data_IF_643569990240
#
_entry.id   IF_643569990240
#
_cell.length_a   1.000
_cell.length_b   1.000
_cell.length_c   1.000
_cell.angle_alpha   90.00
_cell.angle_beta   90.00
_cell.angle_gamma   90.00
#
_symmetry.space_group_name_H-M   'P 1'
#
loop_
_entity.id
_entity.type
_entity.pdbx_description
1 polymer ?
#
# COMPACT_ATOMS: atom_id res chain seq x y z
N UNK A 1 -61.41 -0.15 -42.97
CA UNK A 1 -60.84 0.75 -44.24
C UNK A 1 -59.62 -0.21 -44.52
N UNK A 2 -59.41 -1.44 -45.21
CA UNK A 2 -59.09 -1.08 -46.52
C UNK A 2 -57.53 -1.15 -47.09
N UNK A 3 -56.90 -2.00 -46.96
CA UNK A 3 -56.46 -3.47 -48.10
C UNK A 3 -55.25 -2.31 -48.84
N UNK A 4 -54.43 -2.80 -49.11
CA UNK A 4 -53.61 -3.28 -50.42
C UNK A 4 -52.59 -3.52 -50.16
N UNK A 5 -51.91 -4.25 -50.60
CA UNK A 5 -51.68 -5.05 -51.74
C UNK A 5 -50.61 -6.38 -51.80
N UNK A 6 -51.34 -7.30 -51.91
CA UNK A 6 -50.49 -8.67 -52.25
C UNK A 6 -50.59 -8.08 -54.09
N UNK A 7 -49.13 -8.01 -54.50
CA UNK A 7 -48.82 -8.64 -55.69
C UNK A 7 -47.09 -8.22 -55.97
N UNK A 8 -46.40 -9.28 -56.05
CA UNK A 8 -45.60 -9.02 -57.16
C UNK A 8 -44.59 -10.60 -56.54
N UNK A 9 -45.49 -11.93 -56.55
CA UNK A 9 -44.95 -12.80 -56.95
C UNK A 9 -44.78 -13.45 -57.86
N UNK A 10 -44.08 -13.86 -58.24
CA UNK A 10 -43.61 -14.53 -60.07
C UNK A 10 -42.77 -13.91 -60.86
N UNK A 11 -40.80 -13.55 -60.39
CA UNK A 11 -40.02 -13.74 -61.25
C UNK A 11 -38.78 -14.28 -60.83
N UNK A 12 -38.22 -15.57 -61.63
CA UNK A 12 -36.97 -16.12 -61.75
C UNK A 12 -36.75 -17.03 -60.86
N UNK A 13 -37.22 -17.63 -60.68
CA UNK A 13 -36.60 -19.22 -60.04
C UNK A 13 -35.59 -19.29 -61.35
N UNK A 14 -34.20 -18.51 -61.19
CA UNK A 14 -32.92 -19.11 -62.15
C UNK A 14 -32.11 -19.75 -61.27
N UNK A 15 -32.00 -21.47 -61.18
CA UNK A 15 -31.29 -21.94 -60.42
C UNK A 15 -29.69 -21.62 -61.28
N UNK A 16 -29.16 -20.97 -60.61
CA UNK A 16 -27.03 -20.20 -61.08
C UNK A 16 -26.85 -22.01 -61.75
N UNK A 17 -26.78 -22.17 -62.98
CA UNK A 17 -26.03 -23.43 -63.19
C UNK A 17 -24.83 -23.52 -61.92
N UNK A 18 -24.55 -24.78 -61.61
CA UNK A 18 -23.38 -25.15 -61.03
C UNK A 18 -22.04 -24.89 -61.89
N UNK A 19 -21.73 -23.55 -62.35
CA UNK A 19 -20.46 -23.50 -62.33
C UNK A 19 -18.90 -24.20 -62.06
N UNK A 20 -18.94 -25.16 -62.13
CA UNK A 20 -17.59 -26.63 -61.90
C UNK A 20 -16.67 -24.82 -61.72
N UNK A 21 -15.79 -24.43 -60.65
CA UNK A 21 -15.05 -23.46 -60.31
C UNK A 21 -13.87 -24.29 -60.83
N UNK A 22 -13.02 -23.75 -61.63
CA UNK A 22 -11.99 -24.22 -62.26
C UNK A 22 -10.56 -24.01 -61.23
N UNK A 23 -9.84 -25.27 -61.75
CA UNK A 23 -8.96 -25.34 -60.44
C UNK A 23 -7.89 -24.42 -60.15
N UNK A 24 -7.89 -23.73 -60.99
CA UNK A 24 -7.40 -22.10 -60.87
C UNK A 24 -8.04 -21.45 -59.87
N UNK A 25 -9.13 -20.98 -60.12
CA UNK A 25 -9.66 -20.62 -58.93
C UNK A 25 -10.33 -21.00 -57.82
N UNK A 26 -10.18 -22.53 -57.33
CA UNK A 26 -10.19 -23.04 -56.11
C UNK A 26 -8.94 -22.78 -55.32
N UNK A 27 -7.81 -22.64 -56.57
CA UNK A 27 -6.19 -22.41 -55.89
C UNK A 27 -6.24 -20.95 -55.34
N UNK A 28 -7.02 -20.05 -55.96
CA UNK A 28 -7.13 -18.82 -55.48
C UNK A 28 -7.53 -18.06 -54.45
N UNK A 29 -8.51 -19.06 -54.13
CA UNK A 29 -9.49 -19.17 -52.91
C UNK A 29 -8.53 -19.51 -52.01
N UNK A 30 -8.30 -20.56 -51.73
CA UNK A 30 -7.21 -21.39 -50.70
C UNK A 30 -6.09 -20.67 -50.52
N UNK A 31 -5.35 -19.66 -51.73
CA UNK A 31 -4.43 -18.50 -51.19
C UNK A 31 -4.71 -17.62 -50.36
N UNK A 32 -5.69 -16.83 -50.90
CA UNK A 32 -6.28 -15.38 -49.98
C UNK A 32 -6.91 -15.80 -49.01
N UNK A 33 -7.43 -17.21 -48.63
CA UNK A 33 -7.70 -17.38 -47.09
C UNK A 33 -6.67 -17.70 -46.22
N UNK A 34 -5.65 -18.51 -46.90
CA UNK A 34 -3.99 -18.32 -45.80
C UNK A 34 -3.26 -16.70 -46.34
N UNK A 35 -3.91 -15.70 -46.84
CA UNK A 35 -3.31 -14.39 -46.66
C UNK A 35 -3.96 -14.29 -46.18
N UNK A 36 -4.88 -14.16 -45.39
CA UNK A 36 -5.90 -13.36 -44.73
C UNK A 36 -5.91 -14.05 -43.49
N UNK A 37 -5.70 -15.45 -42.92
CA UNK A 37 -5.05 -15.94 -41.74
C UNK A 37 -4.01 -15.46 -41.33
N UNK A 38 -2.69 -15.15 -41.88
CA UNK A 38 -1.42 -14.61 -41.62
C UNK A 38 -1.51 -13.35 -41.09
N UNK A 39 -2.30 -12.43 -42.21
CA UNK A 39 -2.74 -11.33 -42.21
C UNK A 39 -3.33 -11.06 -40.61
N UNK A 40 -4.27 -11.86 -40.38
CA UNK A 40 -4.63 -11.73 -39.07
C UNK A 40 -4.28 -11.83 -37.92
N UNK A 41 -3.40 -13.23 -37.48
CA UNK A 41 -2.72 -13.52 -36.98
C UNK A 41 -1.35 -12.67 -36.77
N UNK A 42 -0.81 -12.15 -37.64
CA UNK A 42 0.39 -10.59 -37.47
C UNK A 42 -0.63 -9.35 -36.69
N UNK A 43 -1.69 -9.24 -37.03
CA UNK A 43 -2.24 -8.09 -36.26
C UNK A 43 -2.05 -8.52 -35.05
N UNK A 44 -2.70 -9.60 -34.85
CA UNK A 44 -3.07 -10.37 -33.29
C UNK A 44 -1.70 -10.22 -32.80
N UNK A 45 -1.03 -10.18 -33.15
CA UNK A 45 0.11 -10.85 -32.31
C UNK A 45 1.18 -9.55 -32.34
N UNK A 46 1.14 -8.46 -33.40
CA UNK A 46 1.06 -6.89 -33.32
C UNK A 46 0.51 -6.76 -31.91
N UNK A 47 -0.76 -6.41 -32.04
CA UNK A 47 -1.87 -6.09 -30.55
C UNK A 47 -1.25 -7.05 -29.29
N UNK A 48 -0.88 -7.98 -28.96
CA UNK A 48 -0.41 -8.78 -27.87
C UNK A 48 0.95 -7.92 -27.15
N UNK A 49 1.90 -8.03 -28.84
CA UNK A 49 3.25 -6.80 -28.32
C UNK A 49 3.14 -5.92 -27.73
N UNK A 50 1.98 -5.43 -28.43
CA UNK A 50 1.53 -4.20 -27.91
C UNK A 50 1.12 -3.81 -26.03
N UNK A 51 0.48 -4.41 -26.26
CA UNK A 51 -0.17 -4.96 -24.55
C UNK A 51 0.65 -5.26 -23.69
N UNK A 52 2.05 -6.04 -24.50
CA UNK A 52 2.89 -6.66 -23.29
C UNK A 52 4.30 -5.39 -23.14
N UNK A 53 4.21 -4.55 -24.17
CA UNK A 53 5.26 -3.35 -23.56
C UNK A 53 4.42 -2.32 -22.61
N UNK A 54 3.09 -2.27 -23.00
CA UNK A 54 2.61 -1.41 -22.63
C UNK A 54 2.78 -2.00 -20.76
N UNK A 55 2.32 -2.97 -20.34
CA UNK A 55 2.25 -3.59 -18.82
C UNK A 55 3.80 -3.46 -18.48
N UNK A 56 5.03 -3.35 -19.36
CA UNK A 56 6.07 -3.82 -18.52
C UNK A 56 6.69 -2.51 -18.24
N UNK A 57 6.22 -1.29 -19.57
CA UNK A 57 5.78 0.45 -19.05
C UNK A 57 5.29 0.59 -17.90
N UNK A 58 4.18 0.27 -17.79
CA UNK A 58 3.31 0.50 -16.00
C UNK A 58 4.14 -0.26 -15.09
N UNK A 59 4.72 -1.41 -15.27
CA UNK A 59 5.42 -1.90 -14.23
C UNK A 59 6.99 -1.54 -13.68
N UNK A 60 7.64 -0.78 -14.66
CA UNK A 60 9.06 0.06 -14.43
C UNK A 60 7.95 1.73 -13.83
N UNK A 61 7.13 2.11 -14.46
CA UNK A 61 6.67 3.11 -13.52
C UNK A 61 6.39 3.19 -11.82
N UNK A 62 5.87 2.12 -12.33
CA UNK A 62 4.98 1.82 -10.53
C UNK A 62 6.53 1.92 -9.71
N UNK A 63 7.75 0.91 -10.16
CA UNK A 63 8.81 0.71 -9.35
C UNK A 63 9.56 1.54 -8.95
N UNK A 64 9.55 3.21 -9.91
CA UNK A 64 10.25 4.06 -9.57
C UNK A 64 9.15 4.63 -8.32
N UNK A 65 8.21 5.16 -9.16
CA UNK A 65 6.97 5.60 -7.89
C UNK A 65 7.39 5.27 -7.01
N UNK A 66 7.14 3.64 -6.49
CA UNK A 66 7.13 3.13 -4.97
C UNK A 66 8.74 3.64 -4.74
N UNK A 67 10.13 3.23 -5.38
CA UNK A 67 11.10 4.04 -4.86
C UNK A 67 10.90 5.34 -4.62
N UNK A 68 10.72 6.01 -5.19
CA UNK A 68 10.31 7.69 -4.83
C UNK A 68 9.77 7.92 -3.22
N UNK A 69 7.91 7.02 -3.40
CA UNK A 69 7.43 7.06 -1.88
C UNK A 69 8.26 6.61 -0.84
N UNK A 70 9.25 5.48 -1.06
CA UNK A 70 9.70 4.63 0.13
C UNK A 70 10.85 5.86 0.90
N UNK A 71 11.62 6.16 -0.08
CA UNK A 71 12.60 7.95 0.22
C UNK A 71 12.22 8.43 0.66
N UNK A 72 11.20 9.37 0.14
CA UNK A 72 10.58 10.54 0.61
C UNK A 72 9.64 10.21 2.64
N UNK A 73 9.14 9.07 2.24
CA UNK A 73 8.55 8.54 3.93
C UNK A 73 9.59 8.49 4.67
N UNK A 74 10.89 7.60 3.86
CA UNK A 74 12.03 7.67 5.06
C UNK A 74 12.37 9.13 5.64
N UNK A 75 12.01 10.01 5.04
CA UNK A 75 12.45 11.95 4.97
C UNK A 75 11.50 12.14 5.57
N UNK A 76 10.43 12.14 5.65
CA UNK A 76 9.40 12.17 6.82
C UNK A 76 9.60 11.86 7.97
N UNK A 77 9.82 10.36 7.83
CA UNK A 77 9.97 9.73 9.42
C UNK A 77 10.78 10.21 10.11
N UNK A 78 12.20 10.43 9.59
CA UNK A 78 12.93 11.36 9.92
C UNK A 78 12.69 13.02 10.72
N UNK A 79 11.74 12.90 10.47
CA UNK A 79 11.17 14.97 11.23
C UNK A 79 10.31 14.32 12.48
N UNK A 80 9.76 13.30 11.96
CA UNK A 80 8.64 12.99 13.63
C UNK A 80 9.77 11.75 14.39
N UNK A 81 11.13 12.47 13.90
CA UNK A 81 11.67 11.41 15.30
C UNK A 81 12.02 9.80 14.91
N UNK A 82 11.42 9.28 13.93
CA UNK A 82 11.77 7.87 13.49
C UNK A 82 12.91 7.81 12.46
N UNK A 83 14.01 6.88 12.94
CA UNK A 83 15.12 6.25 12.14
C UNK A 83 14.35 6.10 11.08
N UNK A 84 15.44 6.79 10.09
CA UNK A 84 14.85 6.93 8.27
C UNK A 84 15.01 5.52 8.18
N UNK A 85 16.04 4.60 7.93
CA UNK A 85 16.15 3.39 7.35
C UNK A 85 14.85 2.54 7.73
N UNK A 86 14.14 2.36 9.16
CA UNK A 86 13.06 2.18 9.73
C UNK A 86 11.70 2.57 8.92
N UNK A 87 11.72 3.62 9.01
CA UNK A 87 10.80 4.22 8.07
C UNK A 87 10.47 4.00 6.50
N UNK A 88 11.89 3.71 5.54
CA UNK A 88 12.02 3.04 4.55
C UNK A 88 11.43 1.74 4.07
N UNK A 89 12.03 0.92 5.48
CA UNK A 89 11.65 -0.68 5.13
C UNK A 89 9.96 -0.65 5.80
N UNK A 90 9.36 0.16 6.48
CA UNK A 90 8.15 -0.12 6.35
C UNK A 90 7.39 0.65 5.66
N UNK A 91 7.75 1.59 4.64
CA UNK A 91 6.96 1.83 3.61
C UNK A 91 7.15 1.13 2.38
N UNK A 92 8.53 0.32 2.39
CA UNK A 92 8.62 -1.29 0.89
C UNK A 92 7.89 -1.99 1.77
N UNK A 93 7.88 -2.20 2.67
CA UNK A 93 7.11 -3.93 3.19
C UNK A 93 5.28 -3.44 3.04
N UNK A 94 5.25 -2.36 3.57
CA UNK A 94 3.50 -1.91 3.39
C UNK A 94 3.50 -1.72 1.62
N UNK A 95 4.18 -1.41 0.80
CA UNK A 95 3.85 -1.06 -0.84
C UNK A 95 4.23 -2.57 -0.76
N UNK A 96 4.94 -3.46 -1.09
CA UNK A 96 4.61 -4.70 -1.62
C UNK A 96 3.52 -5.64 -1.87
N UNK A 97 3.66 -6.23 -2.64
CA UNK A 97 2.81 -7.22 -2.76
C UNK A 97 2.93 -8.77 -2.11
N UNK A 98 4.28 -9.01 -1.74
CA UNK A 98 4.57 -10.26 -1.15
C UNK A 98 5.19 -9.47 0.15
N UNK A 99 5.41 -10.80 0.96
CA UNK A 99 6.28 -10.43 2.11
C UNK A 99 7.78 -10.78 1.12
N UNK A 100 8.42 -10.32 1.90
CA UNK A 100 10.06 -9.90 1.54
C UNK A 100 10.99 -10.56 2.67
N UNK A 101 12.35 -11.05 2.07
CA UNK A 101 13.45 -11.49 3.17
C UNK A 101 14.10 -10.49 3.37
N UNK A 102 14.90 -10.27 4.53
CA UNK A 102 16.01 -9.42 4.88
C UNK A 102 16.75 -9.28 3.83
N UNK A 103 17.37 -10.19 2.64
CA UNK A 103 17.63 -10.29 1.62
C UNK A 103 17.18 -9.03 0.74
N UNK A 104 16.17 -9.16 0.30
CA UNK A 104 15.18 -8.61 -0.90
C UNK A 104 15.24 -7.13 -0.20
N UNK A 105 15.19 -6.93 0.88
CA UNK A 105 15.11 -5.70 2.37
C UNK A 105 16.30 -4.77 1.67
N UNK A 106 17.69 -5.68 1.49
CA UNK A 106 18.81 -4.90 1.69
C UNK A 106 18.90 -4.69 -0.06
N UNK A 107 18.71 -5.31 -0.71
CA UNK A 107 18.84 -4.97 -2.43
C UNK A 107 17.71 -3.83 -2.22
N UNK A 108 16.97 -4.15 -2.18
CA UNK A 108 16.10 -2.69 -3.15
C UNK A 108 16.36 -1.75 -1.92
N UNK A 109 16.33 -1.34 -1.03
CA UNK A 109 16.98 -0.12 0.50
C UNK A 109 18.31 0.20 -0.03
N UNK A 110 19.45 -0.52 -0.78
CA UNK A 110 21.13 -0.73 -0.91
C UNK A 110 21.77 -0.46 0.84
N UNK A 111 20.85 -1.13 1.43
CA UNK A 111 21.45 -1.22 2.79
C UNK A 111 21.72 -2.59 3.55
N UNK A 112 23.27 -2.33 4.13
CA UNK A 112 23.80 -3.66 5.07
C UNK A 112 22.82 -4.40 5.82
N UNK A 113 23.25 -5.78 5.85
CA UNK A 113 22.40 -6.63 6.58
C UNK A 113 21.94 -6.58 8.10
N UNK A 114 23.29 -5.86 8.60
CA UNK A 114 23.23 -5.27 10.10
C UNK A 114 22.21 -4.25 9.96
N UNK A 115 22.14 -2.84 9.44
CA UNK A 115 20.77 -2.29 9.65
C UNK A 115 19.61 -2.70 9.13
N UNK A 116 19.16 -3.83 8.32
CA UNK A 116 17.97 -4.39 7.95
C UNK A 116 17.46 -4.88 8.99
N UNK A 117 18.32 -5.97 9.57
CA UNK A 117 18.26 -6.81 10.86
C UNK A 117 17.27 -6.00 12.01
N UNK A 118 18.36 -5.08 12.22
CA UNK A 118 18.13 -4.21 13.35
C UNK A 118 16.85 -3.32 13.25
N UNK A 119 16.75 -2.86 12.32
CA UNK A 119 15.33 -2.04 11.76
C UNK A 119 13.84 -2.77 12.02
N UNK A 120 13.88 -4.14 11.03
CA UNK A 120 13.16 -5.12 10.65
C UNK A 120 12.79 -5.80 12.24
N UNK A 121 13.56 -5.87 13.49
CA UNK A 121 13.15 -6.51 14.93
C UNK A 121 12.50 -5.45 15.49
N UNK A 122 12.99 -4.10 15.09
CA UNK A 122 12.23 -2.85 15.74
C UNK A 122 10.65 -2.71 15.09
N UNK A 123 10.79 -2.80 14.18
CA UNK A 123 9.57 -2.25 13.53
C UNK A 123 8.46 -4.24 14.19
N UNK A 124 9.08 -5.00 14.35
CA UNK A 124 8.17 -6.15 14.71
C UNK A 124 7.69 -6.26 16.18
N UNK A 125 8.95 -5.44 17.27
CA UNK A 125 8.83 -5.00 18.63
C UNK A 125 7.13 -3.62 18.36
N UNK A 126 7.07 -3.37 17.41
CA UNK A 126 6.43 -2.23 17.36
C UNK A 126 5.12 -2.84 16.99
N UNK A 127 5.38 -3.97 16.33
CA UNK A 127 3.70 -4.33 15.91
C UNK A 127 3.21 -4.37 14.82
N UNK A 128 4.41 -3.47 13.74
CA UNK A 128 4.46 -2.94 12.69
C UNK A 128 4.17 -3.77 11.28
N UNK A 129 5.37 -4.39 12.01
CA UNK A 129 5.56 -5.91 11.12
C UNK A 129 5.55 -7.42 11.71
N UNK A 130 5.37 -8.47 11.19
CA UNK A 130 4.75 -9.78 11.32
C UNK A 130 6.01 -10.61 10.43
N UNK A 131 6.36 -11.47 11.35
CA UNK A 131 7.24 -12.49 10.62
C UNK A 131 6.40 -13.50 9.67
N UNK A 132 6.53 -14.06 8.75
CA UNK A 132 5.58 -15.02 7.62
C UNK A 132 6.35 -16.22 7.85
N UNK A 133 5.83 -17.61 7.38
CA UNK A 133 6.19 -18.88 7.53
C UNK A 133 6.07 -19.29 5.83
N UNK A 134 6.65 -19.59 5.03
CA UNK A 134 6.52 -19.85 3.80
C UNK A 134 6.54 -21.60 3.53
N UNK A 135 5.68 -22.18 3.54
CA UNK A 135 6.34 -23.55 3.34
C UNK A 135 7.33 -24.00 2.00
N UNK A 136 8.05 -25.23 2.41
CA UNK A 136 9.70 -25.46 2.05
C UNK A 136 10.62 -24.27 1.81
N UNK A 137 10.17 -23.14 2.00
CA UNK A 137 11.49 -22.16 2.87
C UNK A 137 12.10 -22.06 3.48
N UNK A 138 13.32 -21.71 3.96
CA UNK A 138 14.39 -21.62 5.13
C UNK A 138 14.64 -20.14 5.43
N UNK A 139 14.21 -19.18 5.10
CA UNK A 139 14.34 -18.07 5.25
C UNK A 139 13.19 -16.90 6.00
N UNK A 140 13.96 -16.55 6.85
CA UNK A 140 12.12 -15.66 7.51
C UNK A 140 11.47 -14.29 6.29
N UNK A 141 10.79 -14.77 6.41
CA UNK A 141 9.71 -13.45 5.25
C UNK A 141 9.24 -12.56 6.25
N UNK A 142 9.10 -11.43 6.07
CA UNK A 142 8.08 -10.01 6.97
C UNK A 142 7.07 -9.54 6.24
N UNK A 143 6.31 -9.65 6.34
CA UNK A 143 5.20 -8.41 5.91
C UNK A 143 4.79 -7.09 6.83
N UNK A 144 4.18 -6.12 6.36
CA UNK A 144 3.30 -5.10 7.02
C UNK A 144 2.20 -5.20 7.21
N UNK A 145 1.51 -4.58 8.31
CA UNK A 145 0.37 -4.00 8.77
C UNK A 145 0.10 -3.32 7.09
N UNK A 146 -1.14 -3.48 7.09
CA UNK A 146 -1.49 -2.71 5.70
C UNK A 146 -3.01 -1.84 6.21
N UNK A 147 -3.60 -1.67 6.97
CA UNK A 147 -4.68 -0.96 7.70
C UNK A 147 -3.91 -0.33 8.28
N UNK A 148 -3.83 1.30 7.65
CA UNK A 148 -3.73 2.32 7.75
C UNK A 148 -4.06 3.15 9.48
N UNK A 149 -5.42 2.46 9.50
CA UNK A 149 -5.68 3.06 10.83
C UNK A 149 -4.90 2.12 12.04
N UNK A 150 -4.71 0.38 11.93
CA UNK A 150 -3.96 -0.05 12.51
C UNK A 150 -2.64 0.29 12.66
N UNK A 151 -1.78 0.66 11.83
CA UNK A 151 -0.87 1.27 12.22
C UNK A 151 -0.91 2.55 12.60
N UNK A 152 -1.81 3.42 12.59
CA UNK A 152 -1.68 4.67 13.34
C UNK A 152 -1.81 4.49 14.74
N UNK A 153 -3.24 3.63 15.06
CA UNK A 153 -3.46 3.10 15.95
C UNK A 153 -1.88 2.42 17.04
N UNK A 154 -1.31 1.25 15.97
CA UNK A 154 0.06 1.07 16.75
C UNK A 154 0.88 1.88 17.12
N UNK A 155 1.11 3.15 16.32
CA UNK A 155 2.24 3.98 16.39
C UNK A 155 1.55 4.37 17.74
N UNK A 156 0.63 5.21 17.53
CA UNK A 156 -0.07 5.83 19.35
C UNK A 156 0.31 5.58 20.19
N UNK A 157 -0.01 3.92 19.95
CA UNK A 157 0.18 3.08 21.19
C UNK A 157 2.19 3.08 21.76
N UNK A 158 2.53 2.55 20.61
CA UNK A 158 4.35 2.97 20.80
C UNK A 158 5.14 4.30 21.42
N UNK A 159 4.48 5.07 20.65
CA UNK A 159 4.25 6.58 20.96
C UNK A 159 4.07 6.98 22.47
N UNK A 160 3.15 6.86 22.76
CA UNK A 160 2.38 6.87 24.47
C UNK A 160 3.50 5.22 25.48
N UNK A 161 4.19 4.37 24.97
CA UNK A 161 4.79 3.62 25.83
C UNK A 161 6.33 4.42 26.39
N UNK A 162 6.74 4.88 24.54
CA UNK A 162 8.20 5.21 24.91
C UNK A 162 8.26 6.19 25.16
N UNK A 163 7.74 7.40 24.85
CA UNK A 163 7.85 9.03 25.01
C UNK A 163 6.66 9.48 26.42
N UNK A 164 5.80 9.55 26.17
CA UNK A 164 4.85 9.51 27.13
C UNK A 164 4.85 9.11 28.84
N UNK A 165 5.27 7.85 29.00
CA UNK A 165 4.81 7.20 30.25
C UNK A 165 6.44 7.50 31.02
N UNK A 166 7.42 7.23 29.98
CA UNK A 166 9.12 7.58 30.97
C UNK A 166 8.95 9.15 31.11
N UNK A 167 8.14 10.30 30.14
CA UNK A 167 8.14 11.60 30.96
C UNK A 167 7.25 11.66 32.56
N UNK A 168 6.42 11.07 32.09
CA UNK A 168 5.19 10.91 33.70
C UNK A 168 5.82 10.53 34.70
N UNK A 169 6.85 9.56 34.24
CA UNK A 169 7.60 9.32 35.73
C UNK A 169 8.52 9.87 36.01
N UNK A 170 9.61 10.44 35.35
CA UNK A 170 9.90 11.43 35.84
C UNK A 170 9.44 12.85 36.41
N UNK A 171 8.17 13.53 36.00
CA UNK A 171 7.40 14.22 36.49
C UNK A 171 6.87 13.71 38.12
N UNK A 172 6.24 12.84 37.59
CA UNK A 172 5.85 12.57 39.23
C UNK A 172 6.90 12.08 40.27
N UNK A 173 7.96 11.75 40.20
CA UNK A 173 9.01 11.75 41.01
C UNK A 173 9.57 12.98 41.18
N UNK A 174 9.96 13.84 40.47
CA UNK A 174 10.61 15.60 40.46
C UNK A 174 9.36 15.44 41.70
N UNK A 175 8.06 15.50 41.67
CA UNK A 175 6.68 15.94 42.28
C UNK A 175 7.18 15.60 43.98
N UNK A 176 7.44 14.64 43.86
CA UNK A 176 7.18 13.52 45.06
C UNK A 176 8.48 14.09 45.70
N UNK A 177 9.65 14.30 45.51
CA UNK A 177 10.52 14.73 46.28
C UNK A 177 10.66 15.99 46.71
N UNK A 178 9.83 17.04 45.64
CA UNK A 178 9.98 18.31 46.19
C UNK A 178 8.70 18.55 47.23
N UNK A 179 8.11 17.64 47.25
CA UNK A 179 6.62 18.13 48.51
C UNK A 179 7.53 18.31 49.54
N UNK A 180 6.58 19.29 49.92
CA UNK A 180 6.57 19.95 51.47
C UNK A 180 7.70 20.80 51.28
N UNK A 181 8.51 20.83 50.09
CA UNK A 181 9.42 22.02 50.53
C UNK A 181 9.02 23.26 50.33
N UNK A 182 9.61 24.49 51.21
CA UNK A 182 9.20 25.83 51.87
C UNK A 182 9.55 27.00 50.92
N UNK A 183 10.80 26.66 50.25
CA UNK A 183 11.79 28.17 49.71
C UNK A 183 10.61 28.07 48.76
N UNK A 184 10.64 29.34 48.47
CA UNK A 184 10.10 29.87 46.94
C UNK A 184 10.26 29.71 45.57
N UNK A 185 11.32 29.11 45.69
CA UNK A 185 11.67 28.57 44.59
C UNK A 185 11.69 26.89 44.33
N UNK A 186 11.42 26.13 45.10
CA UNK A 186 10.84 24.72 45.45
C UNK A 186 9.27 24.57 45.28
N UNK A 187 8.86 25.44 45.92
CA UNK A 187 7.20 25.79 45.24
C UNK A 187 6.76 25.93 44.51
N UNK A 188 7.72 27.16 43.31
CA UNK A 188 7.47 27.76 42.17
C UNK A 188 7.79 26.61 41.30
N UNK A 189 9.12 25.57 41.10
CA UNK A 189 9.53 24.23 40.66
C UNK A 189 8.28 23.15 40.73
N UNK A 190 7.73 23.05 41.88
CA UNK A 190 6.39 21.89 42.37
C UNK A 190 5.74 22.41 41.58
N UNK A 191 5.31 23.45 41.34
CA UNK A 191 4.04 24.00 40.33
C UNK A 191 4.30 23.58 39.29
N UNK A 192 5.98 23.85 38.92
CA UNK A 192 5.87 23.83 37.42
C UNK A 192 5.70 22.34 36.87
N UNK A 193 6.06 21.19 37.70
CA UNK A 193 6.11 19.73 37.87
C UNK A 193 4.95 19.66 37.30
N UNK A 194 3.69 19.81 38.47
CA UNK A 194 2.31 20.03 38.00
C UNK A 194 2.04 19.99 37.01
N UNK A 195 1.91 21.41 36.55
CA UNK A 195 1.47 21.45 35.21
C UNK A 195 1.88 20.84 34.04
N UNK A 196 2.96 20.71 34.04
CA UNK A 196 3.42 19.62 33.12
C UNK A 196 2.65 18.03 33.20
N UNK A 197 2.60 17.33 34.49
CA UNK A 197 2.44 16.45 34.18
C UNK A 197 0.95 16.16 33.65
N UNK A 198 0.18 17.51 34.70
CA UNK A 198 -1.40 17.49 33.85
C UNK A 198 -1.22 17.85 32.44
N UNK A 199 -0.63 18.12 31.98
CA UNK A 199 -0.30 18.34 30.42
C UNK A 199 -0.30 16.74 29.68
N UNK A 200 1.16 16.47 29.96
CA UNK A 200 1.24 15.32 29.77
C UNK A 200 0.36 13.89 29.92
N UNK A 201 -0.16 14.23 31.44
CA UNK A 201 -1.35 13.28 31.38
C UNK A 201 -2.98 13.56 30.60
N UNK A 202 -2.87 14.66 30.24
CA UNK A 202 -3.82 15.00 29.03
C UNK A 202 -3.54 14.38 27.66
N UNK A 203 -2.34 14.66 27.45
CA UNK A 203 -1.66 14.19 26.44
C UNK A 203 -2.07 12.42 26.46
N UNK A 204 -1.56 11.38 27.40
CA UNK A 204 -1.64 10.31 27.20
C UNK A 204 -3.22 9.70 27.22
N UNK A 205 -4.32 10.33 27.70
CA UNK A 205 -5.54 10.19 27.93
C UNK A 205 -6.15 10.03 26.33
N UNK A 206 -5.44 11.48 25.20
CA UNK A 206 -5.76 11.28 23.76
C UNK A 206 -5.35 10.38 22.99
N UNK A 207 -3.64 9.84 23.26
CA UNK A 207 -3.32 9.28 23.23
C UNK A 207 -3.99 7.24 23.21
N UNK A 208 -4.62 7.42 23.98
CA UNK A 208 -5.49 6.45 24.74
C UNK A 208 -6.59 6.03 23.67
N UNK A 209 -7.15 7.37 23.82
CA UNK A 209 -8.76 7.28 22.61
C UNK A 209 -8.34 7.00 21.44
N UNK A 210 -7.17 7.31 20.59
CA UNK A 210 -6.76 7.53 19.39
C UNK A 210 -6.30 5.45 19.54
N UNK A 211 -5.89 5.01 19.85
CA UNK A 211 -5.44 3.94 20.13
C UNK A 211 -7.09 2.72 20.43
N UNK A 212 -7.85 3.33 21.03
CA UNK A 212 -9.02 2.43 21.18
C UNK A 212 -10.14 2.77 20.25
N UNK A 213 -9.90 3.25 19.34
CA UNK A 213 -10.82 4.29 17.99
C UNK A 213 -11.34 3.02 17.16
N UNK A 214 -12.51 2.03 17.40
CA UNK A 214 -12.33 1.33 15.72
C UNK A 214 -13.25 2.40 14.94
N UNK A 215 -12.41 1.87 13.28
CA UNK A 215 -12.25 2.18 12.03
C UNK A 215 -13.75 3.01 11.86
N UNK A 216 -15.18 2.76 11.98
CA UNK A 216 -15.90 3.35 11.81
C UNK A 216 -16.23 4.61 12.89
N UNK A 217 -16.24 4.47 14.04
CA UNK A 217 -16.32 5.59 14.82
C UNK A 217 -15.43 6.62 14.68
N UNK A 218 -14.27 6.29 13.92
CA UNK A 218 -13.31 7.37 13.68
C UNK A 218 -13.71 8.52 12.81
N UNK A 219 -13.96 7.64 11.43
CA UNK A 219 -14.80 8.26 10.40
C UNK A 219 -16.03 8.94 10.69
N UNK A 220 -16.77 8.37 11.26
CA UNK A 220 -17.84 9.31 11.90
C UNK A 220 -17.96 10.32 12.65
N UNK A 221 -16.09 10.56 13.91
CA UNK A 221 -16.37 11.61 14.28
C UNK A 221 -15.62 12.66 13.18
N UNK A 222 -14.37 12.54 12.62
CA UNK A 222 -14.14 13.07 11.91
C UNK A 222 -15.00 13.53 10.56
N UNK A 223 -16.01 13.04 10.36
CA UNK A 223 -17.20 13.64 9.20
C UNK A 223 -18.08 14.99 10.32
N UNK A 224 -17.80 14.69 11.66
CA UNK A 224 -18.98 14.91 12.39
C UNK A 224 -17.95 16.89 13.10
N UNK A 225 -16.85 16.80 12.82
CA UNK A 225 -15.95 18.06 12.96
C UNK A 225 -15.53 18.74 12.01
N UNK A 226 -15.82 17.90 10.33
CA UNK A 226 -15.42 18.97 9.40
C UNK A 226 -16.23 19.00 8.99
N UNK A 227 -17.65 18.30 9.11
CA UNK A 227 -18.88 19.11 8.16
C UNK A 227 -19.74 20.26 9.01
#
# INVERSE_FOLDING_TARGET
MLSNGQQFTEIASFAPFPMKKSGAMLSLEKKLHIFIDLRNFQNKMKTVSDEIRKIDAEKAALKATREEFVSQWGALGSQWGINRTMAQIHALLMTSHEALTTDDVMEELAISRGNAHTNLKELIAWGLVRTVVIRGERKEFFEAEKDVWEIARTVARERKRREIEPALGVLRECMEKSRGWESPEAREFYKQMRQLEEFVSFASKVADQVSGMKHGFAVQLAAKLLG
#
